data_IF_071379449546
#
_entry.id   IF_071379449546
#
_cell.length_a   1.000
_cell.length_b   1.000
_cell.length_c   1.000
_cell.angle_alpha   90.00
_cell.angle_beta   90.00
_cell.angle_gamma   90.00
#
_symmetry.space_group_name_H-M   'P 1'
#
loop_
_entity.id
_entity.type
_entity.pdbx_description
1 polymer ?
#
# COMPACT_ATOMS: atom_id res chain seq x y z
N UNK A 1 -14.39 -25.34 -0.18
CA UNK A 1 -14.58 -24.20 -0.22
C UNK A 1 -13.64 -23.27 -1.54
N UNK A 2 -13.74 -22.04 -2.03
CA UNK A 2 -13.20 -21.38 -3.00
C UNK A 2 -12.10 -20.56 -1.64
N UNK A 3 -11.26 -20.45 -2.29
CA UNK A 3 -10.22 -19.66 -1.39
C UNK A 3 -10.79 -17.94 -1.65
N UNK A 4 -10.29 -17.50 -0.36
CA UNK A 4 -10.33 -16.03 -1.09
C UNK A 4 -9.08 -14.98 -1.12
N UNK A 5 -9.55 -14.16 -2.02
CA UNK A 5 -8.25 -13.41 -2.86
C UNK A 5 -7.74 -12.01 -2.45
N UNK A 6 -6.89 -11.50 -1.91
CA UNK A 6 -6.28 -10.37 -1.66
C UNK A 6 -5.81 -9.91 -3.01
N UNK A 7 -5.84 -8.70 -3.20
CA UNK A 7 -4.87 -7.93 -4.35
C UNK A 7 -3.96 -6.89 -3.55
N UNK A 8 -3.04 -6.73 -4.13
CA UNK A 8 -2.07 -5.48 -3.21
C UNK A 8 -1.12 -4.92 -3.88
N UNK A 9 -1.00 -3.57 -4.30
CA UNK A 9 -0.41 -2.75 -4.97
C UNK A 9 0.93 -2.54 -4.21
N UNK A 10 1.64 -2.43 -5.32
CA UNK A 10 3.62 -1.96 -4.65
C UNK A 10 3.83 -3.69 -3.72
N UNK A 11 3.27 -4.64 -4.40
CA UNK A 11 3.67 -6.09 -3.81
C UNK A 11 4.70 -6.56 -4.02
N UNK A 12 5.85 -6.10 -4.74
CA UNK A 12 6.77 -6.79 -5.22
C UNK A 12 8.17 -6.63 -4.04
N UNK A 13 7.90 -6.16 -2.39
CA UNK A 13 8.74 -5.66 -1.64
C UNK A 13 8.05 -5.17 -0.73
N UNK A 14 8.77 -4.25 0.68
CA UNK A 14 8.72 -3.74 1.41
C UNK A 14 7.28 -4.84 2.54
N UNK A 15 6.46 -3.42 2.83
CA UNK A 15 5.73 -3.62 3.49
C UNK A 15 4.33 -4.42 2.32
N UNK A 16 4.36 -4.04 0.98
CA UNK A 16 3.40 -5.33 0.67
C UNK A 16 3.97 -6.37 0.11
N UNK A 17 4.97 -6.97 0.12
CA UNK A 17 5.37 -7.85 0.59
C UNK A 17 5.02 -8.69 2.14
N UNK A 18 5.28 -7.85 2.73
CA UNK A 18 4.82 -8.65 4.07
C UNK A 18 3.33 -8.81 3.97
N UNK A 19 2.39 -7.60 3.80
CA UNK A 19 1.05 -8.14 3.70
C UNK A 19 0.77 -9.40 3.03
N UNK A 20 1.33 -9.38 1.57
CA UNK A 20 0.83 -10.86 0.83
C UNK A 20 0.99 -11.78 1.54
N UNK A 21 2.66 -12.24 1.98
CA UNK A 21 2.78 -13.14 3.10
C UNK A 21 1.79 -13.30 3.91
N UNK A 22 1.56 -12.53 4.73
CA UNK A 22 0.58 -12.49 5.56
C UNK A 22 -0.65 -13.14 5.33
N UNK A 23 -1.19 -13.01 4.43
CA UNK A 23 -2.55 -13.07 3.73
C UNK A 23 -2.62 -14.47 3.10
N UNK A 24 -1.25 -14.88 2.97
CA UNK A 24 -0.75 -16.08 2.06
C UNK A 24 -1.02 -17.25 3.09
N UNK A 25 -0.04 -16.83 4.01
CA UNK A 25 0.01 -17.66 5.24
C UNK A 25 -1.51 -18.44 6.12
N UNK A 26 -2.43 -17.11 6.09
CA UNK A 26 -3.73 -17.45 6.18
C UNK A 26 -4.56 -18.03 5.14
N UNK A 27 -4.19 -18.75 4.47
CA UNK A 27 -5.09 -19.47 2.94
C UNK A 27 -5.71 -18.46 2.03
N UNK A 28 -5.23 -17.44 1.77
CA UNK A 28 -5.82 -16.27 0.57
C UNK A 28 -5.28 -17.02 -0.67
N UNK A 29 -5.47 -16.41 -1.84
CA UNK A 29 -4.64 -16.57 -2.96
C UNK A 29 -4.65 -15.16 -3.08
N UNK A 30 -3.21 -14.57 -3.67
CA UNK A 30 -2.68 -13.65 -3.83
C UNK A 30 -2.22 -12.74 -5.31
N UNK A 31 -3.18 -11.65 -5.67
CA UNK A 31 -2.67 -10.87 -6.44
C UNK A 31 -1.77 -9.69 -6.43
N UNK A 32 -0.32 -9.47 -6.69
CA UNK A 32 0.34 -8.71 -6.85
C UNK A 32 0.86 -7.91 -7.79
N UNK A 33 0.91 -6.39 -7.57
CA UNK A 33 0.69 -5.55 -8.57
C UNK A 33 1.75 -4.89 -8.42
N UNK A 34 2.88 -4.37 -9.09
CA UNK A 34 3.85 -3.55 -9.08
C UNK A 34 4.60 -3.06 -10.25
N UNK A 35 5.38 -2.12 -10.28
CA UNK A 35 6.28 -1.52 -11.09
C UNK A 35 7.31 -2.46 -11.91
N UNK A 36 7.50 -3.58 -10.93
CA UNK A 36 8.76 -4.50 -11.31
C UNK A 36 8.47 -5.10 -12.08
N UNK A 37 9.62 -5.83 -12.92
CA UNK A 37 9.36 -7.15 -13.88
C UNK A 37 8.73 -8.12 -13.23
N UNK A 38 7.59 -8.78 -13.39
CA UNK A 38 7.13 -9.99 -12.31
C UNK A 38 8.47 -11.22 -12.71
N UNK A 39 9.11 -11.31 -13.72
CA UNK A 39 10.54 -11.86 -14.07
C UNK A 39 11.84 -11.85 -13.09
N UNK A 40 11.36 -10.96 -12.80
CA UNK A 40 12.38 -9.79 -12.40
C UNK A 40 12.67 -10.73 -10.70
N UNK A 41 14.11 -10.67 -10.14
CA UNK A 41 14.34 -11.54 -9.39
C UNK A 41 13.26 -10.61 -7.58
N UNK A 42 13.49 -9.88 -7.76
CA UNK A 42 12.90 -9.51 -6.78
C UNK A 42 10.77 -9.34 -6.46
N UNK A 43 10.32 -9.67 -7.76
CA UNK A 43 9.34 -9.71 -7.79
C UNK A 43 8.93 -11.69 -8.01
N UNK A 44 10.12 -11.86 -8.37
CA UNK A 44 9.96 -13.49 -8.42
C UNK A 44 9.82 -14.49 -7.37
N UNK A 45 11.09 -14.08 -6.60
CA UNK A 45 11.44 -14.27 -5.20
C UNK A 45 9.85 -14.39 -4.17
N UNK A 46 9.27 -13.17 -4.19
CA UNK A 46 7.92 -13.05 -3.13
C UNK A 46 6.91 -13.80 -3.93
N UNK A 47 6.93 -14.38 -5.43
CA UNK A 47 6.16 -15.28 -5.87
C UNK A 47 6.10 -16.52 -5.06
N UNK A 48 7.39 -17.41 -5.31
CA UNK A 48 7.62 -18.32 -5.11
C UNK A 48 8.18 -18.49 -3.63
N UNK A 49 7.69 -17.56 -2.89
CA UNK A 49 7.65 -17.55 -1.04
C UNK A 49 6.47 -17.68 -0.87
N UNK A 50 5.44 -17.32 -1.50
CA UNK A 50 3.76 -17.08 -1.53
C UNK A 50 3.55 -18.48 -2.00
N UNK A 51 3.78 -19.10 -3.10
CA UNK A 51 3.57 -20.39 -3.57
C UNK A 51 3.48 -21.25 -2.83
N UNK A 52 5.03 -21.12 -2.09
CA UNK A 52 5.03 -22.26 -1.13
C UNK A 52 4.38 -22.11 -0.08
N UNK A 53 3.51 -21.00 0.24
CA UNK A 53 2.76 -21.64 1.67
C UNK A 53 1.35 -22.40 0.79
N UNK A 54 1.20 -22.50 -0.13
CA UNK A 54 0.87 -23.72 -1.14
C UNK A 54 -0.77 -22.98 -1.62
N UNK A 55 -0.79 -21.80 -1.84
CA UNK A 55 -1.58 -20.92 -2.58
C UNK A 55 -1.44 -20.22 -3.76
N UNK A 56 -2.29 -20.30 -4.34
CA UNK A 56 -1.62 -18.89 -5.63
C UNK A 56 -1.47 -17.93 -6.06
N UNK A 57 -0.49 -17.45 -6.53
CA UNK A 57 -0.11 -16.15 -6.53
C UNK A 57 -0.41 -15.56 -7.91
N UNK A 58 -0.95 -14.24 -8.46
CA UNK A 58 -0.84 -13.58 -9.65
C UNK A 58 -0.14 -12.33 -9.61
N UNK A 59 1.17 -12.60 -10.47
CA UNK A 59 1.93 -10.88 -10.34
C UNK A 59 1.45 -10.54 -11.64
N UNK A 60 1.45 -9.12 -11.59
CA UNK A 60 0.96 -8.05 -12.67
C UNK A 60 1.77 -7.07 -12.63
N UNK A 61 2.96 -7.25 -13.63
CA UNK A 61 3.44 -5.70 -13.96
C UNK A 61 2.47 -4.14 -14.09
N UNK A 62 2.62 -3.45 -13.19
CA UNK A 62 1.18 -2.83 -13.37
C UNK A 62 1.50 -1.36 -12.90
N UNK A 63 1.63 0.02 -13.64
CA UNK A 63 1.79 1.41 -13.24
C UNK A 63 0.63 1.76 -12.52
N UNK A 64 -0.13 2.19 -11.54
CA UNK A 64 -1.03 2.57 -10.80
C UNK A 64 -1.04 3.88 -11.37
N UNK A 65 -0.27 4.47 -11.95
CA UNK A 65 -0.76 6.17 -12.11
C UNK A 65 -1.65 5.89 -13.73
N UNK A 66 -1.84 4.99 -14.29
CA UNK A 66 -1.79 4.50 -15.90
C UNK A 66 -3.26 3.87 -15.46
N UNK A 67 -4.48 4.69 -15.76
CA UNK A 67 -5.82 4.11 -15.93
C UNK A 67 -6.00 2.78 -16.52
N UNK A 68 -5.06 2.63 -17.97
CA UNK A 68 -5.12 1.05 -18.57
C UNK A 68 -4.57 -0.04 -18.04
N UNK A 69 -3.42 0.08 -17.13
CA UNK A 69 -2.85 -0.83 -16.56
C UNK A 69 -3.51 -1.25 -15.51
N UNK A 70 -4.24 -0.56 -14.52
CA UNK A 70 -5.12 -0.68 -14.03
C UNK A 70 -6.39 -1.47 -13.67
N UNK A 71 -6.85 -0.96 -14.96
CA UNK A 71 -8.11 -2.38 -15.64
C UNK A 71 -7.65 -3.70 -16.03
N UNK A 72 -6.51 -3.54 -16.43
CA UNK A 72 -5.66 -5.31 -17.18
C UNK A 72 -5.85 -5.52 -15.57
N UNK A 73 -5.16 -5.17 -14.41
CA UNK A 73 -4.97 -5.40 -13.55
C UNK A 73 -5.70 -6.12 -12.99
N UNK A 74 -6.94 -5.63 -13.10
CA UNK A 74 -8.39 -5.50 -12.43
C UNK A 74 -9.22 -6.99 -13.04
N UNK A 75 -9.11 -6.64 -14.28
CA UNK A 75 -9.68 -7.50 -15.85
C UNK A 75 -9.17 -9.28 -15.03
N UNK A 76 -7.97 -9.16 -15.31
CA UNK A 76 -6.83 -10.68 -14.81
C UNK A 76 -7.10 -11.29 -13.74
N UNK A 77 -7.10 -10.01 -12.50
CA UNK A 77 -7.25 -10.59 -10.94
C UNK A 77 -8.70 -11.52 -10.89
N UNK A 78 -9.78 -10.62 -11.60
CA UNK A 78 -10.96 -11.19 -12.09
C UNK A 78 -11.47 -12.39 -12.57
N UNK A 79 -10.58 -12.42 -13.71
CA UNK A 79 -10.74 -13.62 -14.61
C UNK A 79 -9.63 -14.74 -13.81
N UNK A 80 -9.33 -14.60 -13.28
CA UNK A 80 -8.23 -15.88 -13.02
C UNK A 80 -8.82 -16.13 -11.72
N UNK A 81 -9.60 -15.35 -10.80
CA UNK A 81 -10.21 -16.21 -9.14
C UNK A 81 -11.56 -16.14 -9.21
N UNK A 82 -12.12 -15.07 -10.10
CA UNK A 82 -13.45 -14.64 -10.19
C UNK A 82 -14.53 -13.78 -9.03
N UNK A 83 -13.32 -13.60 -7.95
CA UNK A 83 -13.83 -12.87 -6.84
C UNK A 83 -12.18 -12.11 -6.19
N UNK A 84 -12.70 -10.66 -5.24
CA UNK A 84 -12.01 -10.03 -4.50
C UNK A 84 -12.60 -9.54 -3.24
N UNK A 85 -11.93 -10.29 -2.42
CA UNK A 85 -12.23 -10.19 -0.93
C UNK A 85 -11.39 -9.20 -0.77
N UNK A 86 -10.19 -9.15 -0.43
CA UNK A 86 -9.41 -7.68 0.20
C UNK A 86 -8.43 -7.21 -1.48
N UNK A 87 -9.05 -5.91 -1.14
CA UNK A 87 -7.55 -4.97 -1.60
C UNK A 87 -6.92 -3.91 -0.67
N UNK A 88 -5.58 -3.81 -0.85
CA UNK A 88 -4.24 -3.36 -0.25
C UNK A 88 -3.99 -2.28 -1.43
N UNK A 89 -4.22 -0.98 -1.11
CA UNK A 89 -3.62 0.04 -1.56
C UNK A 89 -2.66 0.73 -1.34
N UNK A 90 -1.15 0.01 -1.29
CA UNK A 90 0.01 0.19 -0.47
C UNK A 90 0.89 0.84 -1.36
N UNK A 91 0.83 0.68 -2.69
CA UNK A 91 1.89 1.65 -3.69
C UNK A 91 2.19 2.71 -3.77
N UNK A 92 3.42 3.37 -3.06
CA UNK A 92 3.68 4.97 -2.58
C UNK A 92 4.96 4.94 -2.61
N UNK A 93 5.19 6.12 -2.69
CA UNK A 93 6.76 7.03 -2.76
C UNK A 93 6.53 8.03 -1.75
N UNK A 94 8.55 8.03 -1.42
CA UNK A 94 8.53 9.23 -0.78
C UNK A 94 9.13 10.23 -1.31
N UNK A 95 9.59 11.83 -1.30
CA UNK A 95 10.18 12.85 -1.53
C UNK A 95 10.42 13.68 -0.44
N UNK A 96 11.52 14.31 -0.25
CA UNK A 96 11.90 14.90 1.13
C UNK A 96 12.50 16.48 -0.22
N UNK A 97 11.88 17.86 0.85
CA UNK A 97 12.72 19.05 0.48
C UNK A 97 11.52 19.95 1.05
N UNK A 98 12.29 21.20 1.63
CA UNK A 98 11.13 22.04 1.84
C UNK A 98 10.61 22.47 0.33
N UNK A 99 9.23 23.11 0.95
CA UNK A 99 8.34 23.37 0.14
C UNK A 99 8.75 24.50 -1.15
N UNK A 100 9.64 25.15 -0.61
CA UNK A 100 10.21 26.45 -1.36
C UNK A 100 11.02 25.96 -2.27
N UNK A 101 11.69 24.32 -2.21
CA UNK A 101 12.70 23.84 -2.99
C UNK A 101 12.36 22.87 -3.97
N UNK A 102 10.94 22.36 -3.68
CA UNK A 102 10.55 21.02 -4.81
C UNK A 102 10.02 21.34 -5.83
N UNK A 103 10.69 21.06 -6.91
CA UNK A 103 9.60 21.08 -8.55
C UNK A 103 8.55 20.80 -8.76
N UNK A 104 7.62 21.25 -9.63
CA UNK A 104 6.49 20.86 -9.75
C UNK A 104 6.31 19.27 -10.00
N UNK A 105 8.05 18.74 -10.86
CA UNK A 105 7.54 17.31 -10.94
C UNK A 105 8.20 16.28 -10.07
N UNK A 106 8.29 16.70 -8.96
CA UNK A 106 8.69 16.63 -7.46
C UNK A 106 7.33 16.19 -7.13
N UNK A 107 6.41 17.16 -6.97
CA UNK A 107 5.51 17.06 -6.47
C UNK A 107 4.58 16.34 -7.15
N UNK A 108 4.08 16.48 -8.78
CA UNK A 108 3.15 15.52 -9.59
C UNK A 108 3.27 14.28 -9.59
N UNK A 109 5.32 13.85 -9.42
CA UNK A 109 5.22 12.10 -8.98
C UNK A 109 4.62 11.88 -7.76
N UNK A 110 4.78 12.33 -6.74
CA UNK A 110 4.39 11.76 -5.16
C UNK A 110 2.67 11.77 -5.56
N UNK A 111 2.08 12.75 -6.34
CA UNK A 111 0.36 13.29 -5.97
C UNK A 111 -0.11 12.31 -6.96
N UNK A 112 0.18 12.17 -7.70
CA UNK A 112 0.26 10.95 -9.18
C UNK A 112 0.35 9.51 -8.38
N UNK A 113 1.48 9.09 -7.73
CA UNK A 113 1.58 7.70 -7.51
C UNK A 113 0.42 7.54 -6.09
N UNK A 114 0.79 8.18 -5.25
CA UNK A 114 0.10 7.87 -3.80
C UNK A 114 -1.24 8.73 -3.71
N UNK A 115 -1.52 9.91 -4.29
CA UNK A 115 -2.91 9.98 -3.80
C UNK A 115 -3.85 9.34 -5.03
N UNK A 116 -3.18 9.73 -6.64
CA UNK A 116 -3.94 9.21 -7.52
C UNK A 116 -4.18 8.14 -8.24
N UNK A 117 -3.04 7.31 -8.03
CA UNK A 117 -2.88 6.00 -7.80
C UNK A 117 -3.30 5.28 -6.90
N UNK A 118 -3.76 5.82 -5.53
CA UNK A 118 -4.76 5.53 -4.53
C UNK A 118 -6.04 5.38 -4.69
N UNK A 119 -6.40 6.49 -5.30
CA UNK A 119 -7.58 6.30 -5.95
C UNK A 119 -7.96 5.53 -6.77
N UNK A 120 -7.63 5.35 -8.28
CA UNK A 120 -7.71 4.23 -9.20
C UNK A 120 -7.92 3.06 -8.61
N UNK A 121 -6.65 2.70 -7.61
CA UNK A 121 -7.25 1.43 -6.82
C UNK A 121 -8.43 1.29 -6.19
N UNK A 122 -8.86 2.30 -5.38
CA UNK A 122 -9.90 2.28 -4.96
C UNK A 122 -11.16 2.37 -6.15
N UNK A 123 -11.22 3.26 -6.94
CA UNK A 123 -12.40 2.98 -8.15
C UNK A 123 -12.17 1.70 -8.67
N UNK A 124 -11.40 0.83 -9.01
CA UNK A 124 -11.57 -0.33 -9.66
C UNK A 124 -12.27 -1.27 -8.31
N UNK A 125 -11.36 -1.60 -7.61
CA UNK A 125 -11.74 -2.27 -6.46
C UNK A 125 -13.62 -1.81 -5.90
N UNK A 126 -13.83 -1.03 -5.80
CA UNK A 126 -15.26 -0.56 -5.50
C UNK A 126 -15.90 -0.67 -6.84
N UNK A 127 -16.03 -0.99 -7.93
CA UNK A 127 -16.39 -1.43 -9.49
C UNK A 127 -16.44 -2.97 -9.20
N UNK A 128 -15.14 -3.62 -8.80
CA UNK A 128 -15.71 -5.51 -8.83
C UNK A 128 -16.68 -5.64 -7.59
N UNK A 129 -15.80 -4.61 -6.46
CA UNK A 129 -16.75 -5.22 -4.99
C UNK A 129 -18.23 -4.69 -5.25
N UNK A 130 -18.53 -4.15 -5.43
CA UNK A 130 -20.22 -3.57 -5.57
C UNK A 130 -20.77 -4.45 -6.37
N UNK A 131 -20.33 -5.35 -7.84
CA UNK A 131 -21.02 -6.60 -8.39
C UNK A 131 -20.76 -7.70 -7.99
N UNK A 132 -19.99 -8.04 -6.85
CA UNK A 132 -20.01 -9.62 -6.07
C UNK A 132 -21.10 -8.93 -4.60
N UNK A 133 -20.88 -7.99 -4.01
CA UNK A 133 -22.15 -7.46 -2.87
C UNK A 133 -21.18 -7.34 -1.45
N UNK A 134 -20.16 -7.35 -1.62
CA UNK A 134 -19.22 -7.55 -0.49
C UNK A 134 -17.50 -7.19 -1.03
N UNK A 135 -16.83 -7.16 -0.02
CA UNK A 135 -15.28 -6.47 0.20
C UNK A 135 -14.27 -5.89 0.90
N UNK A 136 -13.26 -5.46 1.26
CA UNK A 136 -12.61 -4.86 1.97
C UNK A 136 -11.73 -4.28 1.49
N UNK A 137 -11.32 -2.58 1.64
CA UNK A 137 -10.53 -1.95 0.41
C UNK A 137 -9.65 -1.26 2.17
N UNK A 138 -8.29 -1.35 1.80
CA UNK A 138 -7.33 -1.05 2.56
C UNK A 138 -6.51 0.15 2.32
N UNK A 139 -6.56 1.13 2.69
CA UNK A 139 -5.46 2.21 2.23
C UNK A 139 -4.31 2.57 2.89
N UNK A 140 -3.00 2.36 2.78
CA UNK A 140 -2.18 2.73 3.57
C UNK A 140 -1.78 4.24 3.46
N UNK A 141 -2.56 4.81 3.99
CA UNK A 141 -1.71 6.48 4.63
C UNK A 141 -0.37 6.37 5.28
N UNK A 142 -0.55 7.14 6.24
CA UNK A 142 0.58 7.67 7.05
C UNK A 142 0.43 8.28 8.47
N UNK A 143 1.47 8.66 9.74
CA UNK A 143 1.23 10.03 10.37
C UNK A 143 1.00 11.13 9.60
N UNK A 144 1.80 11.18 8.52
CA UNK A 144 2.65 12.07 7.89
C UNK A 144 0.98 12.74 7.16
N UNK A 145 -0.34 11.81 7.19
CA UNK A 145 -1.68 12.26 6.98
C UNK A 145 -2.89 12.37 7.82
N UNK A 146 -1.94 12.54 9.21
CA UNK A 146 -2.67 13.20 10.41
C UNK A 146 -2.33 14.69 11.40
N UNK A 147 -1.00 14.50 10.83
CA UNK A 147 0.20 16.20 11.21
C UNK A 147 0.94 16.23 10.14
N UNK A 148 1.41 17.44 10.43
CA UNK A 148 2.22 18.26 9.23
C UNK A 148 3.82 17.76 9.76
N UNK A 149 5.04 17.47 8.73
CA UNK A 149 6.07 17.20 9.15
C UNK A 149 7.07 17.74 8.05
N UNK A 150 7.96 19.03 8.64
CA UNK A 150 9.07 19.50 7.74
C UNK A 150 9.71 18.46 6.68
N UNK A 151 10.34 19.03 5.96
CA UNK A 151 10.12 18.34 4.06
C UNK A 151 9.59 17.52 3.39
N UNK A 152 8.35 17.05 4.21
CA UNK A 152 6.97 15.84 3.47
C UNK A 152 5.94 16.87 3.18
N UNK A 153 6.00 18.12 2.27
CA UNK A 153 5.07 18.43 1.79
C UNK A 153 3.90 18.21 0.99
N UNK A 154 4.54 17.27 0.03
CA UNK A 154 3.92 16.55 -0.83
C UNK A 154 3.33 15.16 0.18
N UNK A 155 3.92 14.60 0.14
CA UNK A 155 3.88 13.61 1.15
C UNK A 155 2.85 13.75 1.95
N UNK A 156 2.66 14.70 2.67
CA UNK A 156 1.31 14.86 3.18
C UNK A 156 0.01 14.96 2.84
N UNK A 157 0.45 15.93 1.83
CA UNK A 157 -0.85 16.42 1.14
C UNK A 157 -1.51 15.33 0.26
N UNK A 158 -0.45 13.81 0.05
CA UNK A 158 -1.13 13.00 -0.61
C UNK A 158 -1.42 12.36 0.33
N UNK A 159 -0.89 12.21 1.40
CA UNK A 159 -1.83 10.96 2.74
C UNK A 159 -2.94 11.44 3.58
N UNK A 160 -3.02 12.71 3.33
CA UNK A 160 -4.46 13.55 3.92
C UNK A 160 -5.49 13.25 3.02
N UNK A 161 -5.04 13.31 1.55
CA UNK A 161 -5.68 13.30 0.72
C UNK A 161 -6.51 11.62 0.71
N UNK A 162 -5.35 10.89 0.98
CA UNK A 162 -6.14 9.36 1.30
C UNK A 162 -7.31 9.46 2.25
N UNK A 163 -6.73 10.04 3.41
CA UNK A 163 -7.89 9.84 4.59
C UNK A 163 -9.15 10.46 4.23
N UNK A 164 -8.83 11.37 3.21
CA UNK A 164 -10.00 11.98 3.16
C UNK A 164 -11.24 11.25 1.77
N UNK A 165 -10.29 10.22 0.94
CA UNK A 165 -10.58 9.72 0.06
C UNK A 165 -11.29 8.41 0.71
N UNK A 166 -10.77 7.68 1.62
CA UNK A 166 -11.37 6.69 2.44
C UNK A 166 -12.56 7.08 3.17
N UNK A 167 -12.85 8.42 4.00
CA UNK A 167 -14.32 8.92 4.66
C UNK A 167 -15.32 8.77 3.64
N UNK A 168 -14.65 9.43 2.79
CA UNK A 168 -15.90 9.74 1.37
C UNK A 168 -16.20 8.42 0.78
N UNK A 169 -15.43 7.40 0.44
CA UNK A 169 -15.68 6.18 -0.15
C UNK A 169 -16.89 4.59 0.98
N UNK A 170 -16.01 5.31 2.32
CA UNK A 170 -16.99 4.34 3.53
C UNK A 170 -18.26 4.99 3.04
N UNK A 171 -18.90 6.10 2.78
CA UNK A 171 -20.19 7.12 3.15
C UNK A 171 -20.78 6.38 1.80
N UNK A 172 -20.24 6.57 0.58
CA UNK A 172 -20.42 6.08 -0.91
C UNK A 172 -20.82 4.41 -0.49
N UNK A 173 -20.09 3.59 -0.06
CA UNK A 173 -20.46 2.22 -0.08
C UNK A 173 -21.41 1.89 1.04
N UNK A 174 -21.97 2.60 2.14
CA UNK A 174 -22.49 2.46 3.38
C UNK A 174 -23.93 1.45 2.81
N UNK A 175 -23.84 0.33 3.27
CA UNK A 175 -24.85 -0.72 2.92
C UNK A 175 -24.95 -1.99 1.99
N UNK A 176 -23.64 -1.85 1.45
CA UNK A 176 -23.38 -2.33 -0.06
C UNK A 176 -22.50 -3.73 0.52
N UNK A 177 -22.32 -3.93 1.89
CA UNK A 177 -21.64 -4.90 2.24
C UNK A 177 -19.99 -4.70 2.09
N UNK A 178 -19.30 -3.68 1.77
CA UNK A 178 -18.18 -3.73 1.56
C UNK A 178 -17.31 -2.45 2.49
N UNK A 179 -16.06 -2.43 2.98
CA UNK A 179 -15.75 -1.77 4.12
C UNK A 179 -14.65 -1.26 3.78
N UNK A 180 -14.51 0.05 4.01
CA UNK A 180 -12.90 0.65 3.42
C UNK A 180 -12.48 1.22 4.70
N UNK A 181 -11.33 1.13 5.10
CA UNK A 181 -10.32 1.53 6.05
C UNK A 181 -9.24 2.28 5.59
N UNK A 182 -8.55 3.18 6.55
CA UNK A 182 -6.96 3.15 6.13
C UNK A 182 -6.07 3.05 7.49
N UNK A 183 -4.69 2.49 7.63
CA UNK A 183 -4.10 2.84 8.53
C UNK A 183 -3.06 3.94 7.93
N UNK A 184 -2.67 4.73 9.38
CA UNK A 184 -1.82 5.26 9.43
C UNK A 184 -0.16 5.26 10.13
N UNK A 185 0.60 4.31 9.16
CA UNK A 185 1.93 3.95 10.02
C UNK A 185 2.75 5.04 10.19
N UNK A 186 4.03 4.79 11.25
CA UNK A 186 4.94 5.55 11.05
C UNK A 186 6.17 5.50 10.63
N UNK A 187 6.97 5.17 11.45
CA UNK A 187 8.32 4.76 10.14
C UNK A 187 8.10 3.40 10.26
N UNK A 188 8.51 2.62 9.64
CA UNK A 188 8.59 1.05 9.02
C UNK A 188 9.71 0.77 8.87
N UNK A 189 10.59 0.01 8.68
CA UNK A 189 12.07 -1.05 8.12
C UNK A 189 11.72 -1.46 6.81
N UNK A 190 11.63 -0.68 6.03
CA UNK A 190 11.46 -0.84 4.14
C UNK A 190 12.54 -0.45 3.89
N UNK A 191 12.99 -1.16 2.63
CA UNK A 191 13.73 -0.57 1.46
C UNK A 191 13.38 0.75 1.39
N UNK A 192 12.36 1.70 1.41
CA UNK A 192 12.18 2.77 1.34
C UNK A 192 12.94 4.00 2.27
N UNK A 193 13.18 3.18 3.49
CA UNK A 193 14.21 4.27 4.48
C UNK A 193 15.45 3.85 4.39
N UNK A 194 16.03 3.17 3.54
CA UNK A 194 17.03 2.34 3.40
C UNK A 194 17.98 3.22 2.22
N UNK A 195 17.54 4.60 2.08
CA UNK A 195 18.39 5.42 1.42
C UNK A 195 18.95 7.03 2.18
N UNK A 196 19.98 7.36 1.53
CA UNK A 196 20.65 8.51 2.25
C UNK A 196 20.03 9.64 2.59
N UNK A 197 19.00 9.77 1.38
CA UNK A 197 17.58 11.13 1.62
C UNK A 197 17.01 10.59 2.83
N UNK A 198 16.63 9.52 3.42
CA UNK A 198 16.27 8.97 3.84
C UNK A 198 16.59 9.27 5.33
N UNK A 199 17.60 9.14 5.57
CA UNK A 199 18.94 9.25 6.98
C UNK A 199 19.12 10.50 6.84
N UNK A 200 19.32 11.37 6.01
CA UNK A 200 19.62 13.05 5.71
C UNK A 200 18.74 13.61 6.67
N UNK A 201 17.09 13.19 6.05
CA UNK A 201 15.77 13.47 6.78
C UNK A 201 15.84 13.57 7.63
N UNK A 202 16.00 12.20 8.38
CA UNK A 202 15.95 11.89 9.95
C UNK A 202 17.23 12.67 10.46
N UNK A 203 18.34 12.96 9.95
CA UNK A 203 18.91 13.72 10.79
C UNK A 203 18.61 15.27 11.04
N UNK A 204 17.87 15.52 10.35
CA UNK A 204 17.60 16.75 9.84
C UNK A 204 16.28 17.08 10.66
N UNK A 205 15.80 15.71 10.86
CA UNK A 205 14.18 16.48 12.48
C UNK A 205 14.54 15.79 13.35
N UNK A 206 15.64 15.19 13.82
CA UNK A 206 16.18 14.80 15.10
C UNK A 206 17.54 15.63 15.51
N UNK A 207 18.56 16.11 14.73
CA UNK A 207 19.50 16.57 15.36
C UNK A 207 20.42 15.46 15.51
N UNK A 208 20.23 14.31 14.80
CA UNK A 208 21.24 13.44 15.09
C UNK A 208 22.38 13.30 13.98
N UNK A 209 23.23 12.51 13.91
CA UNK A 209 24.38 12.70 12.62
C UNK A 209 24.58 10.63 12.36
N UNK A 210 23.74 10.12 11.61
CA UNK A 210 23.67 8.64 11.17
C UNK A 210 24.37 8.66 9.92
N UNK A 211 25.25 7.98 9.96
CA UNK A 211 25.54 7.61 9.09
C UNK A 211 25.14 6.90 7.65
N UNK A 212 24.61 5.73 8.08
CA UNK A 212 24.00 4.99 7.19
C UNK A 212 22.41 4.53 7.74
N UNK A 213 21.92 3.95 7.10
CA UNK A 213 20.50 3.61 7.86
C UNK A 213 20.43 2.11 8.90
N UNK A 214 21.65 1.49 8.74
CA UNK A 214 21.25 0.44 10.05
C UNK A 214 21.95 1.74 11.37
N UNK A 215 22.61 2.33 11.68
CA UNK A 215 22.77 3.30 12.81
C UNK A 215 21.44 3.82 12.75
N UNK A 216 21.24 4.56 11.98
CA UNK A 216 19.13 4.78 11.82
C UNK A 216 18.67 3.96 12.81
N UNK A 217 18.14 2.91 12.11
CA UNK A 217 17.49 2.12 12.20
C UNK A 217 17.73 1.49 14.50
N UNK A 218 19.30 1.49 14.78
CA UNK A 218 19.20 1.57 16.01
C UNK A 218 19.35 2.70 16.94
N UNK A 219 19.28 4.03 15.98
CA UNK A 219 19.12 4.77 17.05
C UNK A 219 17.49 5.80 17.35
N UNK A 220 16.87 5.48 16.56
CA UNK A 220 15.02 5.94 16.21
C UNK A 220 14.74 4.39 16.16
N UNK A 221 12.99 4.82 16.84
CA UNK A 221 12.10 3.49 16.51
C UNK A 221 11.82 3.45 15.30
N UNK A 222 11.94 1.99 14.93
CA UNK A 222 10.60 1.97 13.91
C UNK A 222 10.16 0.71 14.26
N UNK A 223 8.75 0.81 13.29
CA UNK A 223 7.75 -0.47 13.22
C UNK A 223 8.88 -1.75 12.50
N UNK A 224 8.91 -3.01 12.58
CA UNK A 224 8.55 -4.37 12.00
C UNK A 224 7.32 -3.89 10.82
N UNK A 225 7.75 -4.57 10.09
CA UNK A 225 6.35 -4.84 8.68
C UNK A 225 5.67 -5.48 8.76
N UNK A 226 5.89 -6.76 9.82
CA UNK A 226 4.74 -7.68 10.44
C UNK A 226 4.05 -6.89 11.34
N UNK A 227 3.90 -6.13 12.26
CA UNK A 227 3.18 -4.91 13.03
C UNK A 227 2.16 -4.92 12.16
N UNK A 228 2.75 -3.97 11.00
CA UNK A 228 1.43 -3.58 9.77
C UNK A 228 0.87 -4.42 9.29
N UNK A 229 1.08 -5.69 8.84
CA UNK A 229 0.49 -6.79 8.05
C UNK A 229 -0.55 -7.48 9.15
N UNK A 230 0.12 -7.41 10.28
CA UNK A 230 -0.79 -8.16 11.32
C UNK A 230 -2.29 -7.31 11.40
N UNK A 231 -2.24 -5.92 11.13
CA UNK A 231 -3.70 -4.84 10.93
C UNK A 231 -3.97 -4.78 10.03
N UNK A 232 -3.26 -4.98 8.65
CA UNK A 232 -3.82 -4.69 7.86
C UNK A 232 -4.79 -6.14 7.33
N UNK A 233 -4.17 -7.37 7.59
CA UNK A 233 -4.90 -8.37 7.82
C UNK A 233 -6.30 -8.71 8.54
N UNK A 234 -6.09 -8.06 9.82
CA UNK A 234 -7.00 -7.81 10.92
C UNK A 234 -8.13 -7.38 10.45
N UNK A 235 -8.03 -5.86 9.78
CA UNK A 235 -9.06 -5.06 8.90
C UNK A 235 -9.53 -5.78 7.82
N UNK A 236 -8.65 -6.23 7.08
CA UNK A 236 -9.39 -7.06 6.04
C UNK A 236 -10.44 -8.68 6.41
N UNK A 237 -9.96 -9.21 7.59
CA UNK A 237 -10.79 -10.89 7.87
C UNK A 237 -11.86 -10.11 9.08
N UNK A 238 -11.76 -9.29 9.70
CA UNK A 238 -12.67 -8.55 10.61
C UNK A 238 -14.08 -8.73 10.47
N UNK A 239 -14.90 -9.42 11.10
CA UNK A 239 -16.56 -9.01 10.52
C UNK A 239 -16.78 -7.73 10.67
N UNK A 240 -16.51 -6.79 12.13
CA UNK A 240 -16.56 -5.25 12.23
C UNK A 240 -16.76 -4.37 11.25
N UNK A 241 -17.60 -3.41 10.23
CA UNK A 241 -16.73 -2.44 9.38
C UNK A 241 -16.64 -1.71 10.52
N UNK A 242 -15.55 -0.95 9.77
CA UNK A 242 -14.62 0.25 10.55
C UNK A 242 -15.87 0.88 11.10
N UNK A 243 -16.00 1.38 12.74
CA UNK A 243 -16.32 2.59 12.86
C UNK A 243 -15.38 3.69 12.81
N UNK A 244 -15.64 4.65 11.93
CA UNK A 244 -14.73 5.72 11.69
C UNK A 244 -15.07 6.68 13.04
#
# INVERSE_FOLDING_TARGET
MERKVVLITGGAMGQGRAHALKFAENGFDVVLADMQDPAGEVFSSTVKEIEALGVKALAVRCNITSDSDMKVLFEKAWETFGRLDVVVANAGVINFGYTWELTDEQVQKVIDIDLIGTWRTNKYAAQYMRKQGFGRIINIASTSGMYGTPQLATYCMAKWGVRGLTKTLAQELKGTGIVVNTICPTKVKTPMCETESYVKFINDLTGNDFKNWQEMYDGVPFLDVEDISDMVYWLGTSRGGGKI
#
